data_IF_831867723815
#
_entry.id   IF_831867723815
#
_cell.length_a   1.000
_cell.length_b   1.000
_cell.length_c   1.000
_cell.angle_alpha   90.00
_cell.angle_beta   90.00
_cell.angle_gamma   90.00
#
_symmetry.space_group_name_H-M   'P 1'
#
loop_
_entity.id
_entity.type
_entity.pdbx_description
1 polymer ?
#
# COMPACT_ATOMS: atom_id res chain seq x y z
N UNK A 1 -41.30 9.15 -0.06
CA UNK A 1 -40.82 10.27 0.21
C UNK A 1 -39.29 10.85 0.45
N UNK A 2 -38.36 11.75 -0.51
CA UNK A 2 -37.12 11.98 -0.77
C UNK A 2 -37.05 12.65 0.82
N UNK A 3 -36.25 12.09 1.48
CA UNK A 3 -35.33 12.62 2.52
C UNK A 3 -34.20 13.13 2.45
N UNK A 4 -33.76 14.49 2.61
CA UNK A 4 -32.32 15.14 2.95
C UNK A 4 -31.10 14.31 2.84
N UNK A 5 -30.14 14.44 2.16
CA UNK A 5 -28.63 13.70 2.87
C UNK A 5 -27.84 14.96 2.90
N UNK A 6 -27.94 15.04 4.33
CA UNK A 6 -26.91 16.16 4.78
C UNK A 6 -25.49 15.50 4.86
N UNK A 7 -24.73 15.68 4.10
CA UNK A 7 -23.02 15.27 4.15
C UNK A 7 -22.62 16.71 5.11
N UNK A 8 -22.20 16.51 6.26
CA UNK A 8 -21.65 17.93 6.70
C UNK A 8 -19.66 16.95 6.90
N UNK A 9 -18.98 18.45 6.43
CA UNK A 9 -17.43 17.98 6.38
C UNK A 9 -16.79 18.72 7.24
N UNK A 10 -15.74 18.37 7.51
CA UNK A 10 -14.60 18.59 8.02
C UNK A 10 -14.69 18.92 9.82
N UNK A 11 -13.35 18.15 10.48
CA UNK A 11 -12.16 18.62 11.08
C UNK A 11 -10.75 17.36 11.20
N UNK A 12 -9.84 17.56 11.45
CA UNK A 12 -8.73 16.73 11.63
C UNK A 12 -9.13 15.70 12.33
N UNK A 13 -8.12 14.74 12.55
CA UNK A 13 -7.79 13.55 13.32
C UNK A 13 -8.93 12.64 13.47
N UNK A 14 -8.80 11.37 12.06
CA UNK A 14 -8.90 10.28 12.77
C UNK A 14 -11.03 9.74 12.35
N UNK A 15 -11.51 10.29 11.67
CA UNK A 15 -12.76 10.09 10.95
C UNK A 15 -12.91 8.34 10.81
N UNK A 16 -14.13 8.53 11.58
CA UNK A 16 -15.11 6.65 11.67
C UNK A 16 -16.29 7.52 10.91
N UNK A 17 -15.95 6.35 10.07
CA UNK A 17 -17.75 6.23 9.21
C UNK A 17 -18.64 5.30 9.73
N UNK A 18 -19.75 6.10 10.05
CA UNK A 18 -21.11 4.97 10.75
C UNK A 18 -22.00 4.94 9.53
N UNK A 19 -21.63 3.95 8.88
CA UNK A 19 -22.76 3.27 7.74
C UNK A 19 -24.12 2.44 8.49
N UNK A 20 -25.44 3.17 8.28
CA UNK A 20 -26.26 2.75 9.17
C UNK A 20 -27.44 2.36 7.95
N UNK A 21 -27.18 1.01 8.15
CA UNK A 21 -28.30 0.41 6.69
C UNK A 21 -29.29 -0.04 7.79
N UNK A 22 -30.77 0.39 7.51
CA UNK A 22 -31.99 -0.19 7.97
C UNK A 22 -32.37 -1.43 7.09
N UNK A 23 -32.58 -2.50 7.16
CA UNK A 23 -33.53 -3.21 6.34
C UNK A 23 -34.44 -4.15 7.94
N UNK A 24 -35.54 -4.03 7.63
CA UNK A 24 -36.57 -4.58 7.91
C UNK A 24 -36.55 -4.81 9.37
N UNK A 25 -36.66 -4.00 10.19
CA UNK A 25 -36.11 -3.84 11.56
C UNK A 25 -34.49 -4.89 12.55
N UNK A 26 -33.87 -4.55 11.56
CA UNK A 26 -32.64 -4.84 12.69
C UNK A 26 -31.62 -4.05 12.61
N UNK A 27 -31.28 -3.55 13.29
CA UNK A 27 -30.33 -2.06 13.31
C UNK A 27 -28.79 -2.77 13.32
N UNK A 28 -28.35 -3.34 12.33
CA UNK A 28 -26.38 -3.68 12.37
C UNK A 28 -26.00 -2.55 12.75
N UNK A 29 -25.40 -2.25 13.82
CA UNK A 29 -24.20 -0.96 14.54
C UNK A 29 -23.03 -1.74 14.28
N UNK A 30 -22.42 -1.89 12.65
CA UNK A 30 -21.16 -2.28 12.27
C UNK A 30 -19.76 -1.30 12.69
N UNK A 31 -19.10 -0.94 14.26
CA UNK A 31 -18.17 -0.29 14.44
C UNK A 31 -16.69 -1.05 14.12
N UNK A 32 -16.57 -0.36 12.75
CA UNK A 32 -15.14 -0.87 12.13
C UNK A 32 -14.16 -0.02 12.88
N UNK A 33 -13.26 -0.29 13.91
CA UNK A 33 -12.39 1.19 14.47
C UNK A 33 -11.07 0.35 13.28
N UNK A 34 -10.68 0.78 12.60
CA UNK A 34 -9.35 0.90 11.92
C UNK A 34 -8.56 1.67 12.76
N UNK A 35 -7.78 0.82 13.84
CA UNK A 35 -6.62 0.87 14.69
C UNK A 35 -5.46 1.50 13.98
N UNK A 36 -5.22 2.71 14.19
CA UNK A 36 -4.34 3.54 12.93
C UNK A 36 -3.10 3.46 14.07
N UNK A 37 -3.04 2.21 15.11
CA UNK A 37 -1.95 2.06 16.06
C UNK A 37 -0.96 0.87 15.47
N UNK A 38 -0.51 0.51 14.54
CA UNK A 38 1.27 0.03 14.50
C UNK A 38 1.62 -0.27 12.65
N UNK A 39 2.17 0.96 12.42
CA UNK A 39 2.85 1.49 11.25
C UNK A 39 3.66 2.66 11.26
N UNK A 40 4.69 1.75 11.59
CA UNK A 40 5.76 3.08 11.84
C UNK A 40 5.62 4.08 10.84
N UNK A 41 5.59 5.48 10.86
CA UNK A 41 5.37 6.40 9.20
C UNK A 41 6.50 5.80 8.55
N UNK A 42 6.06 5.80 7.35
CA UNK A 42 7.75 5.74 5.95
C UNK A 42 7.61 6.63 6.03
N UNK A 43 9.08 7.50 6.66
CA UNK A 43 9.69 8.77 6.80
C UNK A 43 9.55 9.39 5.27
N UNK A 44 8.34 9.93 4.93
CA UNK A 44 8.16 10.63 3.67
C UNK A 44 8.75 11.96 3.55
N UNK A 45 8.37 12.80 4.38
CA UNK A 45 8.51 14.06 4.77
C UNK A 45 10.14 14.47 4.87
N UNK A 46 10.81 13.35 4.77
CA UNK A 46 12.03 13.85 5.27
C UNK A 46 13.49 13.58 4.04
N UNK A 47 12.76 12.93 3.14
CA UNK A 47 13.48 12.18 2.05
C UNK A 47 13.22 12.89 0.89
N UNK A 48 14.54 12.57 -0.39
CA UNK A 48 13.73 12.98 -1.57
C UNK A 48 13.06 12.16 -2.24
N UNK A 49 12.14 11.66 -3.14
CA UNK A 49 11.30 10.71 -3.83
C UNK A 49 12.38 8.98 -4.37
N UNK A 50 13.62 9.00 -4.57
CA UNK A 50 14.33 8.76 -4.52
C UNK A 50 14.53 7.67 -3.16
N UNK A 51 15.16 8.64 -1.94
CA UNK A 51 15.11 7.95 -1.01
C UNK A 51 13.85 7.15 -0.14
N UNK A 52 12.84 7.59 -0.16
CA UNK A 52 11.63 7.44 -0.18
C UNK A 52 11.65 6.11 -0.80
N UNK A 53 11.93 6.06 -1.89
CA UNK A 53 11.69 4.71 -2.80
C UNK A 53 13.09 3.32 -2.52
N UNK A 54 14.09 3.82 -2.08
CA UNK A 54 15.40 3.11 -1.53
C UNK A 54 14.50 2.42 -0.01
N UNK A 55 14.12 3.20 0.30
CA UNK A 55 13.68 2.89 2.38
C UNK A 55 12.82 1.96 2.06
N UNK A 56 11.23 2.87 1.21
CA UNK A 56 10.51 1.55 1.07
C UNK A 56 10.64 0.57 0.64
N UNK A 57 11.68 0.32 -0.30
CA UNK A 57 11.89 -0.89 -1.01
C UNK A 57 12.55 -2.27 -0.08
N UNK A 58 13.24 -1.22 0.64
CA UNK A 58 13.93 -2.20 1.50
C UNK A 58 12.98 -2.92 2.63
N UNK A 59 12.25 -1.87 3.33
CA UNK A 59 11.17 -2.61 3.68
C UNK A 59 9.72 -3.51 3.45
N UNK A 60 9.56 -3.06 2.20
CA UNK A 60 8.79 -4.20 1.20
C UNK A 60 9.71 -5.56 1.21
N UNK A 61 11.06 -5.84 0.97
CA UNK A 61 11.54 -6.78 0.71
C UNK A 61 11.42 -7.02 1.92
N UNK A 62 11.78 -6.93 3.08
CA UNK A 62 11.88 -7.72 4.44
C UNK A 62 10.04 -8.09 4.84
N UNK A 63 9.19 -7.14 4.90
CA UNK A 63 7.73 -7.64 4.66
C UNK A 63 7.43 -8.55 3.72
N UNK A 64 7.45 -9.06 2.63
CA UNK A 64 7.46 -9.81 2.33
C UNK A 64 8.47 -11.16 2.48
N UNK A 65 9.44 -11.00 3.08
CA UNK A 65 10.00 -12.32 3.24
C UNK A 65 9.59 -13.23 4.53
N UNK A 66 9.28 -12.18 5.32
CA UNK A 66 8.72 -12.48 6.41
C UNK A 66 6.80 -12.83 6.35
N UNK A 67 5.80 -12.22 5.53
CA UNK A 67 5.21 -12.78 5.34
C UNK A 67 4.76 -13.85 3.97
N UNK A 68 5.80 -14.27 3.44
CA UNK A 68 5.46 -15.63 2.31
C UNK A 68 6.71 -16.24 3.35
N UNK A 69 6.75 -16.04 4.55
CA UNK A 69 8.01 -17.09 5.24
C UNK A 69 7.89 -18.80 4.84
N UNK A 70 6.35 -18.73 5.63
CA UNK A 70 5.81 -20.22 4.52
C UNK A 70 6.06 -20.97 3.74
N UNK A 71 6.04 -20.23 3.06
CA UNK A 71 6.11 -20.65 1.02
C UNK A 71 7.07 -20.58 0.75
N UNK A 72 8.43 -19.59 1.46
CA UNK A 72 9.78 -19.87 1.07
C UNK A 72 10.26 -20.73 1.60
N UNK A 73 10.23 -21.14 2.91
CA UNK A 73 10.12 -22.35 3.30
C UNK A 73 9.96 -23.91 2.83
N UNK A 74 9.16 -23.53 1.77
CA UNK A 74 8.55 -24.83 1.10
C UNK A 74 9.45 -25.12 0.10
N UNK A 75 10.86 -24.19 -0.73
CA UNK A 75 11.38 -24.18 -1.62
C UNK A 75 12.45 -25.16 -1.23
N UNK A 76 13.09 -25.59 -2.58
CA UNK A 76 14.28 -26.32 -2.66
C UNK A 76 15.50 -25.39 -2.14
N UNK A 77 16.65 -25.96 -1.72
CA UNK A 77 17.68 -25.22 -0.66
C UNK A 77 18.15 -24.22 -1.92
N UNK A 78 18.39 -24.90 -3.43
CA UNK A 78 18.93 -23.93 -4.11
C UNK A 78 18.17 -22.73 -4.21
N UNK A 79 16.77 -22.76 -4.58
CA UNK A 79 15.70 -21.29 -4.43
C UNK A 79 16.04 -20.81 -3.53
N UNK A 80 15.64 -21.16 -2.15
CA UNK A 80 15.82 -20.45 -0.32
C UNK A 80 16.84 -19.46 -0.56
N UNK A 81 18.19 -20.01 -1.29
CA UNK A 81 19.44 -19.45 -0.97
C UNK A 81 19.25 -17.98 -2.07
N UNK A 82 18.52 -18.07 -3.23
CA UNK A 82 18.32 -16.73 -4.01
C UNK A 82 17.39 -15.89 -3.39
N UNK A 83 16.56 -16.06 -2.15
CA UNK A 83 15.37 -15.57 -2.04
C UNK A 83 15.70 -14.73 -0.45
N UNK A 84 16.52 -13.39 -0.42
CA UNK A 84 17.02 -13.10 0.45
C UNK A 84 16.79 -11.70 0.91
N UNK A 85 16.52 -10.48 1.14
CA UNK A 85 16.24 -9.54 1.22
C UNK A 85 16.97 -8.56 0.48
N UNK A 86 18.66 -8.99 0.29
CA UNK A 86 19.69 -8.29 -0.87
C UNK A 86 19.00 -8.27 -2.51
N UNK A 87 18.83 -9.83 -2.37
CA UNK A 87 17.90 -10.11 -3.98
C UNK A 87 16.78 -9.37 -4.36
N UNK A 88 15.74 -8.89 -3.12
CA UNK A 88 14.97 -8.52 -3.35
C UNK A 88 14.61 -6.66 -3.72
N UNK A 89 15.72 -6.53 -3.10
CA UNK A 89 16.45 -5.17 -3.08
C UNK A 89 17.18 -4.71 -4.38
N UNK A 90 18.04 -5.32 -4.53
CA UNK A 90 18.62 -5.18 -6.02
C UNK A 90 17.96 -5.28 -6.98
N UNK A 91 16.96 -6.10 -7.63
CA UNK A 91 15.72 -6.87 -8.07
C UNK A 91 15.32 -5.00 -8.30
N UNK A 92 14.79 -5.05 -7.45
CA UNK A 92 13.17 -3.69 -6.84
C UNK A 92 14.29 -2.65 -7.47
N UNK A 93 15.19 -2.37 -6.88
CA UNK A 93 15.96 -0.95 -7.56
C UNK A 93 16.98 -0.93 -8.77
N UNK A 94 16.82 -1.99 -9.36
CA UNK A 94 17.34 -2.25 -10.63
C UNK A 94 16.70 -1.03 -11.78
N UNK A 95 17.97 -0.12 -12.45
CA UNK A 95 17.26 0.84 -12.68
C UNK A 95 16.29 2.03 -12.57
N UNK A 96 16.69 2.14 -11.33
CA UNK A 96 15.71 3.15 -10.30
C UNK A 96 15.77 4.33 -11.27
N UNK A 97 17.07 4.86 -11.33
CA UNK A 97 16.60 6.68 -12.25
C UNK A 97 15.96 6.65 -13.46
N UNK A 98 15.59 5.06 -14.17
CA UNK A 98 15.10 4.99 -15.24
C UNK A 98 13.56 5.05 -14.65
N UNK A 99 13.73 4.16 -14.27
CA UNK A 99 12.16 4.18 -13.38
C UNK A 99 11.02 5.07 -13.00
N UNK A 100 12.32 6.57 -12.01
CA UNK A 100 12.01 7.61 -11.66
C UNK A 100 12.00 8.77 -12.67
N UNK A 101 12.42 8.72 -14.03
CA UNK A 101 12.48 9.54 -14.95
C UNK A 101 11.13 9.66 -15.29
N UNK A 102 9.64 8.58 -15.21
CA UNK A 102 8.58 8.41 -15.55
C UNK A 102 7.95 9.28 -14.60
N UNK A 103 8.29 9.34 -13.27
CA UNK A 103 7.69 9.34 -12.35
C UNK A 103 6.83 10.90 -12.68
N UNK A 104 5.47 11.33 -12.71
CA UNK A 104 5.17 12.23 -12.45
C UNK A 104 4.98 12.49 -10.87
N UNK A 105 4.30 13.79 -10.06
CA UNK A 105 4.10 14.22 -8.89
C UNK A 105 3.16 13.45 -8.57
N UNK A 106 1.91 13.29 -9.38
CA UNK A 106 0.83 12.30 -9.02
C UNK A 106 1.02 11.08 -8.46
N UNK A 107 2.09 10.25 -9.45
CA UNK A 107 2.57 8.77 -9.13
C UNK A 107 3.33 8.91 -7.95
N UNK A 108 4.22 9.98 -7.42
CA UNK A 108 5.09 10.33 -6.17
C UNK A 108 4.19 9.81 -4.79
N UNK A 109 2.39 11.05 -5.29
CA UNK A 109 1.71 10.61 -4.14
C UNK A 109 0.79 9.51 -3.97
N UNK A 110 0.94 8.79 -5.14
CA UNK A 110 -0.01 7.19 -4.92
C UNK A 110 0.82 6.56 -4.73
N UNK A 111 2.58 6.37 -4.82
CA UNK A 111 3.35 5.54 -4.80
C UNK A 111 3.30 5.50 -3.15
N UNK A 112 3.40 6.81 -2.00
CA UNK A 112 3.55 6.96 -1.09
C UNK A 112 1.92 6.63 -0.41
N UNK A 113 0.73 6.57 -0.59
CA UNK A 113 -0.33 6.16 -0.06
C UNK A 113 -0.64 4.51 -0.73
N UNK A 114 0.29 3.91 -1.52
CA UNK A 114 0.07 2.64 -2.01
C UNK A 114 0.87 1.80 -0.76
N UNK A 115 2.64 1.95 -1.00
CA UNK A 115 3.78 1.31 0.00
C UNK A 115 3.21 1.83 1.26
N UNK A 116 2.83 2.93 1.71
CA UNK A 116 2.22 3.51 3.19
C UNK A 116 1.66 1.76 3.63
N UNK A 117 -0.09 1.90 2.57
CA UNK A 117 -0.94 0.86 3.16
C UNK A 117 -0.64 -0.80 3.33
N UNK A 118 0.31 -0.87 2.20
CA UNK A 118 0.88 -2.25 2.19
C UNK A 118 1.97 -2.37 3.78
N UNK A 119 2.61 -1.44 3.59
CA UNK A 119 3.53 -1.61 5.11
C UNK A 119 3.07 -1.80 6.51
N UNK A 120 1.26 -0.78 6.11
CA UNK A 120 0.89 -1.24 7.56
C UNK A 120 -0.05 -2.66 7.52
N UNK A 121 -0.36 -2.82 6.52
CA UNK A 121 -1.00 -4.13 6.41
C UNK A 121 -0.43 -5.08 6.66
N UNK A 122 -1.56 -6.73 7.78
CA UNK A 122 -0.74 -7.55 8.15
C UNK A 122 -0.62 -8.43 7.16
N UNK A 123 0.04 -9.66 7.41
CA UNK A 123 0.65 -10.65 6.05
C UNK A 123 -0.56 -11.15 5.68
N UNK A 124 -1.72 -11.69 6.03
CA UNK A 124 -2.77 -12.47 5.89
C UNK A 124 -3.18 -11.44 4.36
N UNK A 125 -3.44 -10.11 4.48
CA UNK A 125 -4.19 -9.33 4.13
C UNK A 125 -2.97 -8.52 2.75
N UNK A 126 -1.84 -8.57 2.97
CA UNK A 126 -0.42 -7.88 2.11
C UNK A 126 -0.83 -7.88 0.90
N UNK A 127 -1.03 -9.13 0.15
CA UNK A 127 -1.43 -9.28 -1.29
C UNK A 127 -2.40 -8.77 -1.97
N UNK A 128 -3.62 -8.50 -0.81
CA UNK A 128 -4.66 -7.96 -1.30
C UNK A 128 -5.05 -6.82 -1.75
N UNK A 129 -4.15 -5.89 -0.50
CA UNK A 129 -3.53 -4.44 -0.53
C UNK A 129 -2.86 -3.92 -2.14
N UNK A 130 -1.76 -4.79 -2.40
CA UNK A 130 -1.44 -4.67 -3.66
C UNK A 130 -2.92 -4.38 -4.85
N UNK A 131 -3.67 -5.29 -4.55
CA UNK A 131 -4.45 -5.57 -5.57
C UNK A 131 -5.57 -4.60 -5.49
N UNK A 132 -6.37 -4.48 -4.45
CA UNK A 132 -7.71 -3.90 -4.09
C UNK A 132 -7.14 -2.78 -3.73
N UNK A 133 -6.39 -1.79 -2.87
CA UNK A 133 -5.87 -0.33 -2.52
C UNK A 133 -6.04 0.69 -3.61
N UNK A 134 -7.41 1.60 -3.67
CA UNK A 134 -7.38 2.30 -4.87
C UNK A 134 -5.80 3.13 -5.39
N UNK A 135 -5.02 3.60 -4.35
CA UNK A 135 -4.04 4.09 -4.57
C UNK A 135 -2.91 3.20 -5.59
N UNK A 136 -3.09 1.54 -5.20
CA UNK A 136 -1.98 1.00 -5.57
C UNK A 136 -2.73 0.69 -7.10
N UNK A 137 -3.83 0.73 -7.36
CA UNK A 137 -4.52 0.59 -8.65
C UNK A 137 -4.29 1.56 -9.36
N UNK A 138 -4.38 2.89 -8.94
CA UNK A 138 -4.13 4.49 -9.92
C UNK A 138 -2.99 4.36 -10.12
N UNK A 139 -1.99 3.93 -9.09
CA UNK A 139 -0.71 3.44 -9.25
C UNK A 139 -0.13 3.08 -10.96
N UNK A 140 -1.00 1.89 -10.86
CA UNK A 140 -0.34 0.97 -11.80
C UNK A 140 -0.72 1.18 -13.29
N UNK A 141 -1.81 1.92 -13.29
CA UNK A 141 -2.88 2.50 -14.24
C UNK A 141 -2.01 3.75 -14.66
N UNK A 142 -1.29 4.66 -14.22
CA UNK A 142 -0.55 5.43 -14.56
C UNK A 142 0.88 5.09 -15.10
N UNK A 143 1.50 4.43 -14.25
CA UNK A 143 2.36 3.62 -14.83
C UNK A 143 2.33 2.70 -16.07
N UNK A 144 1.06 1.94 -16.04
CA UNK A 144 1.43 1.75 -17.68
C UNK A 144 0.87 2.39 -18.32
N UNK A 145 0.10 3.74 -18.58
CA UNK A 145 0.06 4.55 -19.42
C UNK A 145 1.09 5.32 -19.51
N UNK A 146 2.40 6.06 -19.02
CA UNK A 146 3.24 6.35 -19.06
C UNK A 146 4.34 5.12 -19.84
N UNK A 147 4.45 4.44 -19.46
CA UNK A 147 5.03 3.33 -20.42
C UNK A 147 4.14 2.83 -21.89
N UNK A 148 2.91 3.35 -22.32
CA UNK A 148 2.12 3.31 -23.62
C UNK A 148 2.90 4.49 -24.58
N UNK A 149 2.67 5.64 -23.78
CA UNK A 149 3.56 7.04 -24.58
C UNK A 149 5.07 7.44 -24.89
N UNK A 150 5.47 6.09 -24.71
CA UNK A 150 6.87 6.11 -24.53
C UNK A 150 7.11 5.19 -26.14
#
# INVERSE_FOLDING_TARGET
>A
MIGRNQIQHATSSGVRFVVVIVFSGLIVLGVTTCDANRSEPVPSAALDFPGFMRVTTDRMCAKMLQCYEKLYRALPPNARRQINVQSCRESALHNLDAKLAIHTPEMRLLSEQCYGAMLATECHEFGAIALYHPACRLLREEVDRAHRNR
#
